data_IF_347818450356
#
_entry.id   IF_347818450356
#
_cell.length_a   1.000
_cell.length_b   1.000
_cell.length_c   1.000
_cell.angle_alpha   90.00
_cell.angle_beta   90.00
_cell.angle_gamma   90.00
#
_symmetry.space_group_name_H-M   'P 1'
#
loop_
_entity.id
_entity.type
_entity.pdbx_description
1 polymer ?
#
# COMPACT_ATOMS: atom_id res chain seq x y z
N UNK A 1 53.01 -11.63 -28.52
CA UNK A 1 52.35 -10.94 -27.41
C UNK A 1 51.58 -9.88 -27.80
N UNK A 2 50.13 -10.37 -27.87
CA UNK A 2 49.05 -9.46 -28.18
C UNK A 2 47.92 -9.43 -26.91
N UNK A 3 47.88 -8.53 -26.18
CA UNK A 3 46.71 -9.01 -25.18
C UNK A 3 45.58 -8.24 -25.93
N UNK A 4 44.81 -8.81 -26.11
CA UNK A 4 43.24 -8.26 -26.22
C UNK A 4 42.53 -7.52 -25.13
N UNK A 5 42.30 -6.89 -24.66
CA UNK A 5 41.57 -5.70 -23.78
C UNK A 5 39.87 -6.38 -23.93
N UNK A 6 39.42 -7.69 -22.72
CA UNK A 6 38.04 -7.85 -22.78
C UNK A 6 37.78 -6.76 -22.02
N UNK A 7 36.91 -5.84 -23.30
CA UNK A 7 35.92 -5.06 -22.67
C UNK A 7 34.67 -5.26 -21.68
N UNK A 8 34.93 -5.91 -20.74
CA UNK A 8 33.57 -6.01 -19.71
C UNK A 8 32.81 -5.27 -19.93
N UNK A 9 31.41 -5.58 -21.08
CA UNK A 9 30.48 -4.87 -20.85
C UNK A 9 29.73 -5.21 -19.48
N UNK A 10 30.10 -3.60 -18.71
CA UNK A 10 29.25 -3.79 -17.32
C UNK A 10 27.77 -3.84 -17.87
N UNK A 11 27.37 -4.86 -17.52
CA UNK A 11 25.36 -5.05 -17.03
C UNK A 11 25.28 -4.03 -16.45
N UNK A 12 25.11 -2.84 -16.65
CA UNK A 12 24.40 -1.81 -16.42
C UNK A 12 23.02 -2.16 -16.24
N UNK A 13 22.63 -3.14 -15.01
CA UNK A 13 21.08 -3.25 -15.30
C UNK A 13 19.96 -2.11 -15.29
N UNK A 14 19.54 -2.48 -16.45
CA UNK A 14 18.51 -1.35 -16.74
C UNK A 14 17.54 -1.40 -15.65
N UNK A 15 17.29 0.10 -14.73
CA UNK A 15 16.85 -0.28 -13.70
C UNK A 15 14.76 -0.13 -14.37
N UNK A 16 14.28 -1.72 -14.11
CA UNK A 16 12.95 -1.40 -14.46
C UNK A 16 12.26 -0.81 -14.06
N UNK A 17 11.75 0.50 -14.14
CA UNK A 17 11.44 1.95 -13.55
C UNK A 17 9.79 0.66 -13.29
N UNK A 18 9.42 1.34 -11.85
CA UNK A 18 8.09 0.84 -11.59
C UNK A 18 6.75 0.98 -13.01
N UNK A 19 6.27 0.25 -12.81
CA UNK A 19 5.40 -0.46 -14.34
C UNK A 19 4.13 0.43 -14.07
N UNK A 20 3.74 1.37 -14.26
CA UNK A 20 2.42 2.37 -14.70
C UNK A 20 1.74 1.72 -13.36
N UNK A 21 1.34 0.37 -13.55
CA UNK A 21 0.22 -0.25 -13.02
C UNK A 21 0.60 -0.75 -11.71
N UNK A 22 1.89 -0.70 -11.42
CA UNK A 22 2.05 -0.82 -9.96
C UNK A 22 2.10 0.22 -9.16
N UNK A 23 2.25 1.52 -10.03
CA UNK A 23 2.39 3.26 -9.46
C UNK A 23 0.52 3.51 -9.24
N UNK A 24 -0.02 2.62 -9.97
CA UNK A 24 -1.32 2.70 -9.77
C UNK A 24 -2.24 2.59 -8.69
N UNK A 25 -1.44 0.95 -8.59
CA UNK A 25 -1.76 0.47 -7.28
C UNK A 25 -1.72 1.17 -5.96
N UNK A 26 -0.64 1.90 -5.86
CA UNK A 26 0.02 2.10 -5.01
C UNK A 26 -0.70 3.62 -4.57
N UNK A 27 -1.42 4.38 -5.69
CA UNK A 27 -2.13 5.37 -5.49
C UNK A 27 -3.33 5.13 -5.19
N UNK A 28 -3.83 3.88 -5.47
CA UNK A 28 -5.46 3.39 -5.30
C UNK A 28 -5.37 3.42 -3.63
N UNK A 29 -4.47 2.23 -2.92
CA UNK A 29 -4.07 2.01 -1.91
C UNK A 29 -4.23 3.29 -0.91
N UNK A 30 -3.37 4.46 -0.74
CA UNK A 30 -2.60 5.71 -0.61
C UNK A 30 -4.18 6.24 -0.40
N UNK A 31 -5.22 6.71 -1.43
CA UNK A 31 -6.41 7.17 -1.85
C UNK A 31 -7.47 6.87 -0.76
N UNK A 32 -7.62 5.57 -0.71
CA UNK A 32 -8.79 4.79 -0.43
C UNK A 32 -9.02 3.92 0.97
N UNK A 33 -7.51 3.73 1.25
CA UNK A 33 -7.79 3.11 2.57
C UNK A 33 -6.13 4.19 3.58
N UNK A 34 -5.46 4.53 2.74
CA UNK A 34 -4.31 4.84 4.04
C UNK A 34 -4.73 6.37 4.59
N UNK A 35 -4.92 7.30 3.84
CA UNK A 35 -5.53 8.55 3.44
C UNK A 35 -7.08 8.59 4.25
N UNK A 36 -7.91 7.83 4.28
CA UNK A 36 -9.23 7.40 4.69
C UNK A 36 -8.82 7.09 6.04
N UNK A 37 -8.18 6.41 6.63
CA UNK A 37 -7.98 5.77 7.45
C UNK A 37 -7.50 7.12 8.95
N UNK A 38 -6.39 7.44 8.15
CA UNK A 38 -5.83 8.67 8.96
C UNK A 38 -7.13 9.72 9.38
N UNK A 39 -7.71 10.22 8.37
CA UNK A 39 -8.84 11.06 8.21
C UNK A 39 -10.12 10.30 9.65
N UNK A 40 -9.93 9.00 9.15
CA UNK A 40 -11.36 8.55 10.25
C UNK A 40 -10.27 8.72 11.83
N UNK A 41 -9.25 8.38 12.00
CA UNK A 41 -8.87 8.76 13.19
C UNK A 41 -8.66 10.05 13.81
N UNK A 42 -8.98 11.04 12.58
CA UNK A 42 -8.84 12.59 13.65
C UNK A 42 -10.46 12.76 13.57
N UNK A 43 -11.43 12.69 12.63
CA UNK A 43 -12.45 12.77 12.98
C UNK A 43 -13.41 11.76 13.96
N UNK A 44 -13.12 11.24 14.24
CA UNK A 44 -13.26 9.68 15.43
C UNK A 44 -12.31 9.99 16.94
N UNK A 45 -11.79 10.80 17.04
CA UNK A 45 -10.74 10.42 18.16
C UNK A 45 -11.13 10.25 19.41
N UNK A 46 -12.15 10.93 19.67
CA UNK A 46 -12.94 10.55 21.24
C UNK A 46 -13.21 9.10 20.76
N UNK A 47 -14.07 8.50 19.89
CA UNK A 47 -14.66 7.32 19.83
C UNK A 47 -13.25 5.77 19.65
N UNK A 48 -12.07 6.30 19.54
CA UNK A 48 -10.88 5.74 19.31
C UNK A 48 -10.10 6.25 20.75
N UNK A 49 -10.25 6.93 21.60
CA UNK A 49 -9.76 7.21 22.91
C UNK A 49 -8.25 7.75 22.85
N UNK A 50 -8.34 9.12 21.58
CA UNK A 50 -7.00 9.44 21.29
C UNK A 50 -6.72 11.14 21.77
N UNK A 51 -5.69 11.26 22.55
CA UNK A 51 -5.53 12.28 22.76
C UNK A 51 -4.88 13.54 22.07
N UNK A 52 -5.12 15.13 21.92
CA UNK A 52 -4.87 15.69 21.09
C UNK A 52 -3.75 15.65 20.49
N UNK A 53 -2.85 15.74 21.58
CA UNK A 53 -1.31 14.92 20.84
C UNK A 53 -1.30 14.23 19.88
N UNK A 54 -1.77 13.20 19.82
CA UNK A 54 -1.78 11.82 18.76
C UNK A 54 -2.93 12.38 17.75
N UNK A 55 -3.65 13.05 18.22
CA UNK A 55 -4.56 13.71 16.79
C UNK A 55 -3.70 14.76 15.85
N UNK A 56 -2.49 15.29 16.25
CA UNK A 56 -1.51 16.34 15.96
C UNK A 56 -0.49 15.16 15.25
N UNK A 57 -0.28 14.25 15.45
CA UNK A 57 0.88 13.51 15.11
C UNK A 57 0.31 12.67 14.06
N UNK A 58 -1.09 12.59 14.19
CA UNK A 58 -1.89 11.31 12.72
C UNK A 58 -2.08 13.06 11.84
N UNK A 59 -2.26 13.78 11.81
CA UNK A 59 -2.61 14.96 11.25
C UNK A 59 -1.27 14.94 10.26
N UNK A 60 -0.30 15.23 11.03
CA UNK A 60 0.97 15.25 10.55
C UNK A 60 1.89 13.81 9.45
N UNK A 61 0.92 12.54 10.01
CA UNK A 61 1.12 11.73 9.11
C UNK A 61 0.25 11.76 8.01
N UNK A 62 -1.16 12.40 7.73
CA UNK A 62 -2.18 12.29 6.57
C UNK A 62 -1.13 13.17 5.79
N UNK A 63 -0.54 14.48 6.46
CA UNK A 63 -0.39 15.17 5.21
C UNK A 63 0.70 14.56 4.70
N UNK A 64 1.85 14.07 5.14
CA UNK A 64 3.10 12.71 4.49
C UNK A 64 2.38 12.08 3.36
N UNK A 65 1.03 11.54 3.21
CA UNK A 65 0.61 10.54 2.51
C UNK A 65 0.41 11.69 1.38
N UNK A 66 -0.44 12.46 1.61
CA UNK A 66 -0.71 13.42 0.74
C UNK A 66 0.33 13.56 -0.25
N UNK A 67 1.31 14.08 0.17
CA UNK A 67 2.52 14.58 -0.58
C UNK A 67 2.99 13.29 -1.43
N UNK A 68 3.57 12.04 -0.54
CA UNK A 68 3.34 10.84 -1.36
C UNK A 68 2.23 10.65 -2.24
N UNK A 69 1.27 10.89 -2.46
CA UNK A 69 0.29 10.41 -3.79
C UNK A 69 0.69 11.43 -4.49
N UNK A 70 0.49 12.79 -4.52
CA UNK A 70 1.39 13.83 -5.14
C UNK A 70 2.48 13.14 -6.05
N UNK A 71 3.36 12.66 -5.48
CA UNK A 71 5.01 12.30 -6.09
C UNK A 71 4.11 11.09 -6.94
N UNK A 72 3.49 10.00 -6.39
CA UNK A 72 3.15 8.95 -7.19
C UNK A 72 2.42 8.82 -8.07
N UNK A 73 1.87 10.01 -8.20
CA UNK A 73 0.72 10.70 -9.59
C UNK A 73 1.27 11.02 -10.04
N UNK A 74 2.89 11.89 -10.12
CA UNK A 74 4.13 11.87 -10.94
C UNK A 74 4.20 11.55 -11.95
N UNK A 75 4.92 10.39 -10.98
CA UNK A 75 5.28 9.51 -11.34
C UNK A 75 4.13 8.14 -12.65
N UNK A 76 3.93 8.64 -12.29
CA UNK A 76 3.07 7.82 -13.01
C UNK A 76 2.29 8.16 -14.29
N UNK A 77 2.17 9.51 -14.44
CA UNK A 77 2.03 10.54 -15.21
C UNK A 77 3.62 10.14 -15.96
N UNK A 78 4.95 10.46 -15.56
CA UNK A 78 6.24 10.17 -16.49
C UNK A 78 5.77 8.49 -16.64
N UNK A 79 5.94 7.69 -16.00
CA UNK A 79 5.60 6.56 -16.37
C UNK A 79 4.61 5.94 -17.76
N UNK A 80 3.56 6.38 -18.06
CA UNK A 80 2.49 6.88 -19.14
C UNK A 80 3.06 7.38 -20.02
N UNK A 81 3.87 8.82 -20.09
CA UNK A 81 4.62 9.06 -20.61
C UNK A 81 5.80 8.32 -21.95
N UNK A 82 6.27 7.91 -20.58
CA UNK A 82 7.57 7.38 -21.30
C UNK A 82 7.06 5.64 -21.80
N UNK A 83 6.25 5.19 -21.57
CA UNK A 83 5.84 3.73 -22.03
C UNK A 83 4.71 4.63 -23.74
N UNK A 84 3.91 6.02 -24.14
CA UNK A 84 3.21 6.32 -25.15
C UNK A 84 4.34 6.44 -25.88
N UNK A 85 5.55 6.79 -25.19
CA UNK A 85 6.98 7.40 -26.38
C UNK A 85 8.05 6.17 -27.07
N UNK A 86 7.40 4.75 -25.76
CA UNK A 86 8.04 3.43 -26.98
C UNK A 86 7.20 3.28 -27.58
N UNK A 87 5.95 3.32 -27.03
CA UNK A 87 4.92 2.84 -28.11
C UNK A 87 4.76 3.00 -29.36
N UNK A 88 5.27 4.92 -29.81
CA UNK A 88 5.22 4.95 -30.90
C UNK A 88 6.06 4.98 -31.53
N UNK A 89 7.43 4.84 -31.19
CA UNK A 89 8.59 4.47 -31.31
C UNK A 89 8.74 2.85 -32.09
N UNK A 90 8.01 2.19 -31.08
CA UNK A 90 7.97 0.70 -31.54
C UNK A 90 7.04 0.54 -32.78
N UNK A 91 5.57 1.90 -32.94
CA UNK A 91 4.75 1.62 -34.15
C UNK A 91 5.51 2.22 -35.21
N UNK A 92 6.41 3.09 -35.18
CA UNK A 92 7.49 3.36 -36.09
C UNK A 92 8.67 2.83 -36.66
N UNK A 93 9.09 1.49 -35.70
CA UNK A 93 10.11 0.29 -36.00
C UNK A 93 9.11 -0.60 -36.72
N UNK A 94 7.77 -0.90 -36.87
CA UNK A 94 6.62 -1.71 -37.16
C UNK A 94 6.26 -1.87 -38.30
N UNK A 95 6.17 -0.27 -38.80
CA UNK A 95 6.05 0.35 -40.02
C UNK A 95 7.25 0.38 -40.88
N UNK A 96 8.16 0.44 -40.19
CA UNK A 96 9.70 -0.14 -41.06
C UNK A 96 9.62 -1.49 -40.57
N UNK A 97 8.88 -2.58 -40.66
CA UNK A 97 9.08 -3.76 -40.94
C UNK A 97 10.28 -4.37 -39.76
N UNK A 98 10.50 -3.77 -38.87
CA UNK A 98 11.69 -3.91 -37.70
C UNK A 98 11.40 -4.78 -36.38
N UNK A 99 9.85 -4.86 -36.43
CA UNK A 99 9.68 -5.61 -35.30
C UNK A 99 8.19 -6.17 -35.41
N UNK A 100 7.18 -7.12 -34.71
CA UNK A 100 5.97 -7.46 -34.47
C UNK A 100 5.43 -6.68 -33.87
N UNK A 101 4.32 -6.63 -34.04
CA UNK A 101 3.54 -5.49 -32.91
C UNK A 101 2.70 -5.95 -31.66
N UNK A 102 3.38 -5.48 -30.50
CA UNK A 102 2.72 -5.71 -29.19
C UNK A 102 1.71 -4.69 -29.15
N UNK A 103 0.65 -5.82 -28.28
CA UNK A 103 -0.64 -5.73 -27.73
C UNK A 103 -0.82 -4.56 -26.53
N UNK A 104 -0.73 -2.94 -26.96
CA UNK A 104 -0.99 -1.95 -26.05
C UNK A 104 -2.64 -2.18 -25.73
N UNK A 105 -2.92 -2.68 -24.79
CA UNK A 105 -4.51 -2.88 -24.02
C UNK A 105 -4.19 -1.63 -22.52
N UNK A 106 -4.68 -0.63 -23.32
CA UNK A 106 -5.23 0.32 -21.68
C UNK A 106 -6.11 -0.22 -21.13
N UNK A 107 -5.91 -1.38 -20.23
CA UNK A 107 -6.82 -2.01 -19.33
C UNK A 107 -7.41 -1.06 -18.05
N UNK A 108 -9.08 -0.44 -18.55
CA UNK A 108 -9.80 0.03 -17.42
C UNK A 108 -9.45 -0.47 -16.19
N UNK A 109 -7.97 0.13 -15.26
CA UNK A 109 -7.57 -0.45 -14.57
C UNK A 109 -8.51 -0.74 -13.24
N UNK A 110 -8.49 -2.03 -13.10
CA UNK A 110 -9.50 -2.57 -12.23
C UNK A 110 -8.92 -2.37 -10.21
N UNK A 111 -9.79 -1.35 -9.84
CA UNK A 111 -9.24 -1.39 -8.29
C UNK A 111 -8.20 -2.62 -7.98
N UNK A 112 -7.18 -2.44 -7.17
CA UNK A 112 -6.79 -3.33 -6.18
C UNK A 112 -8.12 -3.89 -5.04
N UNK A 113 -7.51 -5.69 -4.87
CA UNK A 113 -8.84 -6.14 -4.48
C UNK A 113 -9.02 -6.07 -2.61
N UNK A 114 -7.71 -5.02 -1.67
CA UNK A 114 -7.79 -4.53 -1.03
C UNK A 114 -8.67 -2.91 -0.72
N UNK A 115 -8.72 -2.66 -1.90
CA UNK A 115 -9.61 -1.15 -2.00
C UNK A 115 -11.02 -1.72 -2.36
N UNK A 116 -11.21 -2.77 -2.92
CA UNK A 116 -12.57 -3.34 -3.63
C UNK A 116 -13.35 -4.13 -1.82
N UNK A 117 -12.57 -4.97 -1.28
CA UNK A 117 -13.24 -5.18 -0.12
C UNK A 117 -13.10 -4.34 1.18
N UNK A 118 -12.60 -3.23 1.29
CA UNK A 118 -12.92 -2.21 2.14
C UNK A 118 -14.23 -1.38 1.44
N UNK A 119 -14.42 -1.64 0.34
CA UNK A 119 -15.35 -0.55 -0.16
C UNK A 119 -17.04 -1.37 -0.26
N UNK A 120 -16.49 -2.70 -0.35
CA UNK A 120 -17.74 -3.70 0.48
C UNK A 120 -18.08 -3.92 1.76
N UNK A 121 -17.40 -3.83 2.46
CA UNK A 121 -17.51 -3.86 3.75
C UNK A 121 -18.70 -2.37 4.47
N UNK A 122 -17.68 -1.33 4.12
CA UNK A 122 -18.45 -0.39 4.45
C UNK A 122 -19.51 -0.34 4.23
N UNK A 123 -19.66 -0.65 2.85
CA UNK A 123 -21.79 -0.48 2.10
C UNK A 123 -22.40 -1.23 2.61
N UNK A 124 -21.98 -2.39 3.35
CA UNK A 124 -22.93 -3.64 3.76
C UNK A 124 -23.96 -2.66 4.62
N UNK A 125 -25.47 -2.73 4.65
CA UNK A 125 -26.87 -2.28 4.77
C UNK A 125 -26.38 -1.83 6.51
N UNK A 126 -25.73 -2.41 7.27
CA UNK A 126 -25.86 -2.33 8.56
C UNK A 126 -24.76 -1.16 8.90
N UNK A 127 -23.92 -0.91 8.03
CA UNK A 127 -22.33 -0.26 8.36
C UNK A 127 -22.38 0.83 7.26
N UNK A 128 -23.51 1.07 6.55
CA UNK A 128 -23.68 2.58 5.34
C UNK A 128 -23.82 3.36 6.56
N UNK A 129 -25.10 3.35 7.29
CA UNK A 129 -25.72 3.92 8.04
C UNK A 129 -25.03 4.42 9.55
N UNK A 130 -23.65 3.52 9.61
CA UNK A 130 -23.04 3.83 11.07
C UNK A 130 -21.51 4.19 11.02
N UNK A 131 -21.53 5.41 10.64
CA UNK A 131 -20.09 6.27 10.73
C UNK A 131 -19.34 5.43 11.76
N UNK A 132 -19.07 5.22 12.60
CA UNK A 132 -18.31 4.98 13.53
C UNK A 132 -17.93 3.53 13.38
N UNK A 133 -18.92 2.34 13.12
CA UNK A 133 -18.46 1.01 12.81
C UNK A 133 -17.58 1.65 11.33
N UNK A 134 -17.98 2.33 10.26
CA UNK A 134 -17.16 2.37 9.67
C UNK A 134 -15.62 2.80 9.46
N UNK A 135 -15.46 3.97 10.59
CA UNK A 135 -14.20 4.46 11.10
C UNK A 135 -13.50 2.73 11.72
N UNK A 136 -13.74 2.08 12.77
CA UNK A 136 -13.19 0.96 12.85
C UNK A 136 -12.59 -0.01 11.77
N UNK A 137 -13.42 -0.08 10.76
CA UNK A 137 -12.81 -0.77 9.32
C UNK A 137 -11.75 0.23 8.53
N UNK A 138 -11.81 1.33 8.52
CA UNK A 138 -10.84 2.14 8.03
C UNK A 138 -9.59 1.84 8.96
N UNK A 139 -9.61 1.97 10.37
CA UNK A 139 -8.59 1.88 11.33
C UNK A 139 -7.67 0.07 10.85
N UNK A 140 -9.01 -0.75 10.75
CA UNK A 140 -8.84 -1.65 10.65
C UNK A 140 -7.51 -2.34 9.36
N UNK A 141 -8.28 -1.22 8.17
CA UNK A 141 -7.69 -1.37 7.23
C UNK A 141 -6.17 -0.59 6.74
N UNK A 142 -6.38 0.49 7.58
CA UNK A 142 -4.81 1.32 7.18
C UNK A 142 -3.78 0.26 8.04
N UNK A 143 -4.30 -0.25 9.49
CA UNK A 143 -3.11 -0.70 10.08
C UNK A 143 -2.31 -1.90 9.49
N UNK A 144 -3.28 -3.07 8.74
CA UNK A 144 -3.21 -4.17 7.78
C UNK A 144 -2.38 -3.05 6.20
N UNK A 145 -2.37 -1.95 5.91
CA UNK A 145 -1.94 -1.44 4.69
C UNK A 145 -0.27 -1.03 5.59
N UNK A 146 -0.48 -0.16 6.33
CA UNK A 146 1.09 -0.16 7.17
C UNK A 146 1.72 -0.53 6.79
N UNK A 147 1.40 -2.33 7.87
CA UNK A 147 2.20 -3.97 7.38
C UNK A 147 2.22 -4.48 6.27
N UNK A 148 1.30 -4.33 5.15
CA UNK A 148 1.55 -4.68 4.10
C UNK A 148 2.61 -3.87 2.73
N UNK A 149 2.60 -2.69 3.10
CA UNK A 149 3.46 -1.75 2.37
C UNK A 149 5.18 -2.08 2.60
N UNK A 150 5.83 -2.41 1.68
CA UNK A 150 6.86 -2.78 1.55
C UNK A 150 8.25 -2.44 2.83
N UNK A 151 8.78 -3.47 3.53
CA UNK A 151 9.43 -3.33 4.85
C UNK A 151 10.80 -2.34 4.21
N UNK A 152 11.06 -1.40 4.35
CA UNK A 152 12.25 -0.58 4.51
C UNK A 152 13.58 -0.66 4.54
N UNK A 153 13.39 -2.00 5.24
CA UNK A 153 14.93 -3.10 5.62
C UNK A 153 15.52 -3.82 4.10
N UNK A 154 14.19 -3.66 3.17
CA UNK A 154 14.12 -4.86 2.07
C UNK A 154 14.74 -3.33 0.82
N UNK A 155 16.05 -3.99 0.87
CA UNK A 155 17.14 -2.95 -0.19
C UNK A 155 16.79 -3.41 -1.74
N UNK A 156 16.16 -4.22 -2.23
CA UNK A 156 15.77 -4.90 -3.19
C UNK A 156 14.53 -4.23 -3.81
N UNK A 157 13.30 -3.52 -3.04
CA UNK A 157 12.26 -2.89 -3.26
C UNK A 157 12.43 -1.18 -3.09
N UNK A 158 13.81 -0.67 -2.48
CA UNK A 158 13.84 0.28 -1.89
C UNK A 158 14.04 0.96 -3.66
N UNK A 159 13.24 1.71 -4.02
CA UNK A 159 12.95 2.06 -5.55
C UNK A 159 13.91 3.51 -5.40
N UNK A 160 15.04 3.96 -5.61
CA UNK A 160 16.04 5.68 -5.22
C UNK A 160 14.75 6.21 -5.79
N UNK A 161 14.22 5.96 -6.93
CA UNK A 161 12.84 7.10 -7.37
C UNK A 161 12.07 7.67 -6.65
N UNK A 162 11.78 6.67 -5.61
CA UNK A 162 10.29 6.90 -4.82
C UNK A 162 10.93 7.77 -3.63
N UNK A 163 12.44 8.27 -3.43
CA UNK A 163 12.94 8.68 -2.06
C UNK A 163 12.81 8.00 -0.63
N UNK A 164 11.71 6.59 -0.65
CA UNK A 164 11.47 5.88 -0.03
C UNK A 164 12.76 5.01 0.70
N UNK A 165 13.81 5.88 0.88
CA UNK A 165 14.54 5.99 2.17
C UNK A 165 13.85 5.68 3.61
N UNK A 166 14.70 4.79 4.63
CA UNK A 166 13.52 3.82 5.30
C UNK A 166 12.65 4.50 6.82
N UNK A 167 12.84 5.78 6.07
CA UNK A 167 11.74 6.19 7.64
C UNK A 167 10.29 6.29 7.94
N UNK A 168 9.58 6.27 6.49
CA UNK A 168 7.63 6.75 6.63
C UNK A 168 7.14 5.45 7.04
N UNK A 169 7.41 4.53 6.66
CA UNK A 169 6.56 2.98 7.78
C UNK A 169 6.49 2.59 8.74
N UNK A 170 8.40 2.86 9.29
CA UNK A 170 8.30 2.57 10.83
C UNK A 170 8.25 3.75 11.51
N UNK A 171 7.98 4.77 11.21
CA UNK A 171 7.19 5.84 11.70
C UNK A 171 5.81 5.93 11.80
N UNK A 172 4.99 5.57 10.69
CA UNK A 172 3.78 5.05 10.88
C UNK A 172 3.28 3.79 11.34
N UNK A 173 4.02 3.08 11.32
CA UNK A 173 3.92 1.49 12.71
C UNK A 173 3.98 2.26 13.72
N UNK A 174 5.03 2.84 14.15
CA UNK A 174 5.26 3.35 15.71
C UNK A 174 3.70 4.03 16.17
N UNK A 175 3.35 4.93 15.18
CA UNK A 175 2.31 5.77 15.69
C UNK A 175 1.13 4.73 15.82
N UNK A 176 0.99 3.78 14.52
CA UNK A 176 -0.31 3.14 14.66
C UNK A 176 -0.26 2.41 15.68
N UNK A 177 0.85 2.17 16.44
CA UNK A 177 1.05 1.32 17.79
C UNK A 177 0.48 1.65 19.06
N UNK A 178 0.80 3.46 18.56
CA UNK A 178 0.42 3.95 20.23
C UNK A 178 -1.23 4.03 19.59
N UNK A 179 -2.01 4.46 19.01
CA UNK A 179 -3.44 4.31 18.42
C UNK A 179 -3.64 3.12 18.62
N UNK A 180 -3.47 2.22 18.62
CA UNK A 180 -3.91 0.89 18.93
C UNK A 180 -3.93 0.47 20.39
N UNK A 181 -2.93 0.94 20.98
CA UNK A 181 -2.59 1.16 22.93
C UNK A 181 -4.00 1.70 23.19
N UNK A 182 -4.43 2.93 23.04
CA UNK A 182 -5.06 3.82 23.00
C UNK A 182 -6.51 3.55 22.92
N UNK A 183 -7.05 2.97 21.59
CA UNK A 183 -8.33 2.56 21.21
C UNK A 183 -8.41 0.73 21.90
N UNK A 184 -7.78 0.13 22.25
CA UNK A 184 -7.84 -1.35 23.07
C UNK A 184 -8.28 -1.03 24.48
N UNK A 185 -7.67 0.34 25.62
CA UNK A 185 -7.88 0.51 26.55
C UNK A 185 -9.72 1.60 26.65
N UNK A 186 -9.76 2.06 25.24
CA UNK A 186 -11.11 2.42 24.87
C UNK A 186 -12.24 1.91 24.56
N UNK A 187 -11.99 0.63 24.10
CA UNK A 187 -13.05 -0.08 23.48
C UNK A 187 -13.56 -0.97 23.94
N UNK A 188 -14.73 -1.48 24.31
CA UNK A 188 -15.14 -2.75 25.13
C UNK A 188 -14.85 -3.87 24.00
N UNK A 189 -15.20 -5.13 24.52
CA UNK A 189 -15.10 -6.44 24.09
C UNK A 189 -15.91 -6.87 22.78
N UNK A 190 -16.91 -5.85 22.18
CA UNK A 190 -17.52 -6.11 21.72
C UNK A 190 -17.12 -5.43 20.02
N UNK A 191 -16.78 -4.18 20.52
CA UNK A 191 -15.84 -3.67 19.42
C UNK A 191 -14.09 -3.91 19.23
N UNK A 192 -13.73 -4.50 20.16
CA UNK A 192 -12.44 -5.09 19.88
C UNK A 192 -12.69 -6.23 19.08
N UNK A 193 -13.80 -6.93 19.48
CA UNK A 193 -14.44 -8.27 18.33
C UNK A 193 -14.18 -8.02 16.87
N UNK A 194 -14.81 -6.90 16.46
CA UNK A 194 -14.90 -6.10 15.25
C UNK A 194 -13.96 -5.91 14.91
N UNK A 195 -13.28 -5.51 15.62
CA UNK A 195 -11.92 -4.72 15.29
C UNK A 195 -11.29 -5.74 14.44
N UNK A 196 -10.57 -6.80 15.36
CA UNK A 196 -9.74 -8.37 15.07
C UNK A 196 -10.76 -8.67 13.93
N UNK A 197 -11.86 -8.83 13.74
CA UNK A 197 -12.22 -9.22 12.49
C UNK A 197 -12.41 -8.64 11.26
N UNK A 198 -12.43 -7.03 11.64
CA UNK A 198 -11.89 -6.58 10.16
C UNK A 198 -10.44 -6.77 9.75
N UNK A 199 -9.69 -6.77 10.89
CA UNK A 199 -8.12 -7.11 10.29
C UNK A 199 -7.70 -8.31 9.70
N UNK A 200 -8.44 -8.90 10.09
CA UNK A 200 -8.52 -10.08 9.82
C UNK A 200 -9.01 -10.21 7.90
N UNK A 201 -10.32 -10.05 7.67
CA UNK A 201 -10.99 -9.59 6.71
C UNK A 201 -10.15 -8.53 5.44
N UNK A 202 -9.37 -7.36 5.77
CA UNK A 202 -8.32 -7.03 5.44
C UNK A 202 -7.00 -7.75 5.12
N UNK A 203 -6.76 -8.22 6.00
CA UNK A 203 -5.15 -9.31 5.66
C UNK A 203 -5.77 -10.54 4.64
N UNK A 204 -6.47 -11.19 4.88
CA UNK A 204 -6.68 -12.00 3.75
C UNK A 204 -7.14 -11.14 2.08
N UNK A 205 -7.59 -9.98 2.59
CA UNK A 205 -7.46 -8.86 0.87
C UNK A 205 -6.13 -8.62 0.23
N UNK A 206 -4.98 -8.60 1.17
CA UNK A 206 -3.94 -8.09 0.99
C UNK A 206 -3.25 -9.44 0.70
N UNK A 207 -3.22 -10.23 1.14
CA UNK A 207 -2.40 -12.01 0.98
C UNK A 207 -2.61 -12.57 -0.29
N UNK A 208 -4.08 -12.11 -0.67
CA UNK A 208 -4.84 -12.78 -1.53
C UNK A 208 -4.61 -11.97 -2.57
N UNK A 209 -4.50 -10.99 -3.14
CA UNK A 209 -3.75 -9.60 -3.73
C UNK A 209 -2.53 -10.07 -4.19
N UNK A 210 -1.93 -9.84 -3.07
CA UNK A 210 -0.38 -10.43 -3.47
C UNK A 210 0.40 -11.85 -3.83
N UNK A 211 -0.60 -12.57 -3.97
CA UNK A 211 -1.03 -13.98 -4.56
C UNK A 211 -1.23 -14.17 -6.31
N UNK A 212 -2.28 -13.82 -5.90
CA UNK A 212 -3.22 -13.05 -7.50
C UNK A 212 -2.25 -12.27 -8.20
N UNK A 213 -1.23 -11.28 -8.26
CA UNK A 213 -1.12 -10.47 -9.17
C UNK A 213 0.67 -11.15 -9.38
N UNK A 214 1.50 -12.04 -9.24
CA UNK A 214 2.37 -12.82 -9.78
C UNK A 214 3.08 -11.74 -10.14
N UNK A 215 3.40 -10.73 -10.20
CA UNK A 215 4.12 -9.51 -10.49
C UNK A 215 5.07 -9.34 -9.90
N UNK A 216 6.59 -9.67 -10.20
CA UNK A 216 7.41 -9.47 -9.37
C UNK A 216 7.72 -7.94 -8.82
N UNK A 217 6.72 -6.62 -9.32
CA UNK A 217 6.89 -5.55 -9.21
C UNK A 217 5.99 -4.48 -8.84
N UNK A 218 4.77 -5.73 -7.77
CA UNK A 218 3.90 -5.05 -7.24
C UNK A 218 4.30 -4.01 -5.58
N UNK A 219 3.95 -3.37 -5.22
CA UNK A 219 4.35 -2.20 -4.44
C UNK A 219 4.10 -3.30 -2.81
N UNK A 220 3.01 -3.61 -3.14
CA UNK A 220 2.11 -4.29 -1.73
C UNK A 220 3.33 -5.68 -1.48
N UNK A 221 4.04 -5.93 -0.70
CA UNK A 221 4.54 -7.27 0.24
C UNK A 221 4.43 -7.55 1.60
N UNK A 222 3.09 -7.95 1.43
CA UNK A 222 2.44 -8.40 3.12
C UNK A 222 3.37 -9.01 3.79
N UNK A 223 3.73 -8.52 5.00
CA UNK A 223 4.12 -9.48 6.03
C UNK A 223 3.19 -9.75 7.42
N UNK A 224 2.89 -10.62 7.27
CA UNK A 224 1.78 -11.11 8.21
C UNK A 224 2.66 -11.44 9.30
N UNK A 225 3.58 -11.53 9.75
CA UNK A 225 4.26 -11.75 10.54
C UNK A 225 4.60 -10.39 11.54
N UNK A 226 4.84 -9.25 10.71
CA UNK A 226 5.06 -8.15 11.25
C UNK A 226 3.90 -7.62 12.07
N UNK A 227 2.45 -7.74 11.24
CA UNK A 227 1.53 -7.39 11.68
C UNK A 227 0.76 -8.02 12.84
N UNK A 228 1.23 -9.78 12.73
CA UNK A 228 0.87 -10.31 13.91
C UNK A 228 1.54 -9.87 15.33
N UNK A 229 2.40 -9.75 15.22
CA UNK A 229 3.65 -9.12 16.25
C UNK A 229 2.99 -7.55 16.77
N UNK A 230 2.90 -6.69 16.24
CA UNK A 230 1.62 -5.57 16.28
C UNK A 230 0.73 -5.59 17.25
N UNK A 231 0.26 -6.28 16.62
CA UNK A 231 -1.51 -6.49 17.43
C UNK A 231 -1.56 -7.51 18.69
N UNK A 232 -0.02 -8.59 18.40
CA UNK A 232 -0.09 -9.20 20.28
C UNK A 232 0.57 -8.53 20.84
N UNK A 233 1.55 -7.58 20.64
CA UNK A 233 1.92 -6.22 21.82
C UNK A 233 0.98 -5.78 22.14
N UNK A 234 0.00 -4.77 21.53
CA UNK A 234 -1.20 -3.96 22.00
C UNK A 234 -2.50 -4.54 22.70
N UNK A 235 -2.07 -6.01 23.02
CA UNK A 235 -3.24 -6.80 23.91
C UNK A 235 -4.23 -7.32 22.59
N UNK A 236 -4.24 -7.43 21.68
CA UNK A 236 -5.58 -7.68 20.49
C UNK A 236 -5.39 -9.39 20.49
N UNK A 237 -4.74 -9.98 21.27
CA UNK A 237 -4.51 -11.40 20.99
C UNK A 237 -4.08 -12.12 19.39
N UNK A 238 -4.57 -13.26 19.51
CA UNK A 238 -3.62 -13.54 18.18
C UNK A 238 -4.97 -13.95 17.15
N UNK A 239 -4.22 -13.31 16.52
CA UNK A 239 -5.14 -12.89 15.17
C UNK A 239 -5.08 -13.59 14.06
N UNK A 240 -6.28 -14.81 13.31
CA UNK A 240 -5.67 -15.31 12.45
C UNK A 240 -5.38 -14.49 11.01
N UNK A 241 -4.20 -14.11 10.27
CA UNK A 241 -3.88 -13.75 9.86
C UNK A 241 -3.06 -14.23 8.47
N UNK A 242 -3.77 -14.59 7.83
CA UNK A 242 -3.18 -15.92 6.47
C UNK A 242 -1.89 -15.51 6.13
N UNK A 243 -1.24 -16.61 6.35
CA UNK A 243 0.19 -16.07 5.94
C UNK A 243 0.81 -16.74 4.30
N UNK A 244 0.49 -15.53 3.23
CA UNK A 244 1.12 -15.93 2.00
C UNK A 244 1.91 -17.01 1.79
N UNK A 245 1.69 -17.87 1.18
CA UNK A 245 2.12 -19.39 0.75
C UNK A 245 2.80 -19.21 -0.16
#
# INVERSE_FOLDING_TARGET
MTRTLSARASKRSVRKFLEPSAIAEAIAIEQHIVLPGYQALTHYSSTFGLTEDLVREIDDAARRHQAIVAQLRRMHADALAAETVSSAQQEVLATLGLLEPGSGEAADATPPRPVQVCHLIQSYPGRAGDPTSRAVVSLAFLLVAVHALTDPTNCGTASPALNLVPPPLHRDRALLEKVLTHTVAAFDASSLSALTGFIADAGESFAGWSTETQRGLSVLRYNPHSLRTSCRSVGLGEIDVRIAG
#
